data_IF_335653782711
#
_entry.id   IF_335653782711
#
_cell.length_a   1.000
_cell.length_b   1.000
_cell.length_c   1.000
_cell.angle_alpha   90.00
_cell.angle_beta   90.00
_cell.angle_gamma   90.00
#
_symmetry.space_group_name_H-M   'P 1'
#
loop_
_entity.id
_entity.type
_entity.pdbx_description
1 polymer ?
#
# COMPACT_ATOMS: atom_id res chain seq x y z
N UNK A 1 -3.97 -9.32 24.86
CA UNK A 1 -2.61 -9.07 24.37
C UNK A 1 -2.83 -8.96 22.54
N UNK A 2 -2.24 -7.62 21.79
CA UNK A 2 -2.40 -8.17 20.38
C UNK A 2 -1.48 -9.13 20.23
N UNK A 3 -1.51 -9.65 19.39
CA UNK A 3 0.17 -10.97 18.76
C UNK A 3 1.10 -9.73 18.74
N UNK A 4 1.91 -10.36 18.40
CA UNK A 4 3.33 -9.67 18.26
C UNK A 4 3.93 -9.19 16.69
N UNK A 5 3.21 -9.77 15.71
CA UNK A 5 2.89 -9.41 14.28
C UNK A 5 2.04 -8.47 13.93
N UNK A 6 1.38 -8.43 14.97
CA UNK A 6 0.17 -7.01 14.59
C UNK A 6 0.69 -5.74 14.82
N UNK A 7 1.90 -5.71 15.76
CA UNK A 7 2.37 -4.14 16.10
C UNK A 7 2.95 -3.27 14.82
N UNK A 8 2.47 -2.64 14.95
CA UNK A 8 3.14 -1.35 13.92
C UNK A 8 4.80 -1.32 14.20
N UNK A 9 5.58 -0.53 13.19
CA UNK A 9 6.97 -0.41 13.31
C UNK A 9 7.49 0.36 14.10
N UNK A 10 6.65 1.24 13.92
CA UNK A 10 6.78 2.15 15.06
C UNK A 10 6.75 1.93 16.56
N UNK A 11 6.14 0.80 17.03
CA UNK A 11 6.06 0.44 18.22
C UNK A 11 6.64 -0.67 18.48
N UNK A 12 7.52 -1.51 17.38
CA UNK A 12 8.49 -2.21 17.33
C UNK A 12 10.01 -1.49 17.56
N UNK A 13 10.56 -0.61 17.07
CA UNK A 13 11.08 0.13 17.30
C UNK A 13 11.64 0.90 18.52
N UNK A 14 10.54 1.57 19.04
CA UNK A 14 10.22 1.88 20.50
C UNK A 14 10.52 0.66 21.51
N UNK A 15 9.76 -0.36 21.26
CA UNK A 15 9.90 -1.65 22.37
C UNK A 15 10.95 -1.77 22.18
N UNK A 16 12.01 -2.19 20.90
CA UNK A 16 13.48 -2.70 21.23
C UNK A 16 14.29 -1.90 21.72
N UNK A 17 14.29 -0.43 21.49
CA UNK A 17 14.94 0.37 22.12
C UNK A 17 14.75 0.75 23.86
N UNK A 18 13.45 0.22 24.03
CA UNK A 18 12.39 0.31 25.40
C UNK A 18 13.37 -1.37 26.26
N UNK A 19 14.12 -1.99 25.39
CA UNK A 19 14.25 -3.93 25.54
C UNK A 19 13.44 -3.99 26.52
N UNK A 20 11.81 -4.04 25.81
CA UNK A 20 10.62 -4.40 25.92
C UNK A 20 9.89 -5.59 25.05
N UNK A 21 11.13 -6.21 24.00
CA UNK A 21 10.66 -6.89 23.19
C UNK A 21 11.99 -6.96 22.82
N UNK A 22 12.14 -8.72 22.29
CA UNK A 22 13.42 -8.82 20.88
C UNK A 22 12.72 -8.67 19.36
N UNK A 23 13.77 -8.04 18.65
CA UNK A 23 13.29 -8.77 17.19
C UNK A 23 13.31 -10.32 17.05
N UNK A 24 13.93 -10.71 17.72
CA UNK A 24 13.99 -12.34 17.48
C UNK A 24 12.77 -12.54 17.60
N UNK A 25 11.74 -12.38 18.58
CA UNK A 25 10.79 -12.69 19.23
C UNK A 25 9.62 -12.44 18.51
N UNK A 26 9.50 -11.32 17.83
CA UNK A 26 8.70 -10.69 16.82
C UNK A 26 8.82 -10.88 15.30
N UNK A 27 10.45 -11.71 14.92
CA UNK A 27 10.48 -12.05 13.34
C UNK A 27 9.99 -13.71 13.99
N UNK A 28 10.10 -14.51 14.95
CA UNK A 28 9.47 -15.49 15.23
C UNK A 28 7.88 -16.06 15.22
N UNK A 29 7.14 -14.55 15.46
CA UNK A 29 5.71 -14.46 15.65
C UNK A 29 5.28 -14.15 14.24
N UNK A 30 6.21 -13.39 13.27
CA UNK A 30 5.76 -13.32 12.02
C UNK A 30 6.05 -14.34 11.26
N UNK A 31 6.93 -15.10 11.16
CA UNK A 31 7.38 -16.80 10.87
C UNK A 31 5.99 -17.97 11.26
N UNK A 32 5.57 -17.71 12.21
CA UNK A 32 4.78 -18.30 12.79
C UNK A 32 3.33 -18.34 11.58
N UNK A 33 2.77 -17.08 11.34
CA UNK A 33 2.06 -15.99 11.13
C UNK A 33 1.79 -16.65 9.40
N UNK A 34 3.27 -16.34 8.51
CA UNK A 34 3.67 -16.77 6.92
C UNK A 34 3.14 -18.41 7.13
N UNK A 35 3.62 -18.79 7.91
CA UNK A 35 2.89 -20.52 8.19
C UNK A 35 1.88 -20.85 7.55
N UNK A 36 1.20 -20.63 8.70
CA UNK A 36 -0.26 -20.23 9.10
C UNK A 36 -0.88 -19.79 7.77
N UNK A 37 -0.86 -19.03 7.52
CA UNK A 37 -2.03 -18.16 5.73
C UNK A 37 -1.47 -18.31 4.82
N UNK A 38 0.09 -18.55 4.52
CA UNK A 38 1.01 -18.42 3.18
C UNK A 38 0.34 -19.88 2.17
N UNK A 39 -0.01 -20.97 2.34
CA UNK A 39 -0.38 -21.76 1.90
C UNK A 39 -2.04 -21.47 0.68
N UNK A 40 -2.85 -20.45 1.43
CA UNK A 40 -3.98 -19.82 1.20
C UNK A 40 -3.49 -18.16 0.21
N UNK A 41 -2.40 -18.10 0.57
CA UNK A 41 -2.35 -16.53 0.31
C UNK A 41 -1.77 -16.54 -0.91
N UNK A 42 -0.48 -17.01 -1.09
CA UNK A 42 0.19 -17.40 -2.39
C UNK A 42 0.51 -16.10 -2.42
N UNK A 43 0.85 -14.81 -1.67
CA UNK A 43 1.83 -13.47 -1.33
C UNK A 43 3.50 -13.54 -1.61
N UNK A 44 3.80 -14.40 -0.78
CA UNK A 44 5.24 -14.70 -1.14
C UNK A 44 6.24 -15.68 -2.23
N UNK A 45 7.41 -15.16 -2.67
CA UNK A 45 8.01 -15.46 -3.39
C UNK A 45 10.03 -15.16 -2.49
N UNK A 46 10.95 -16.58 -2.66
CA UNK A 46 11.73 -16.72 -2.15
C UNK A 46 11.52 -16.17 -0.49
N UNK A 47 10.75 -17.10 -0.24
CA UNK A 47 10.77 -17.05 1.33
C UNK A 47 12.36 -17.66 2.26
N UNK A 48 12.82 -16.72 3.20
CA UNK A 48 13.73 -17.49 3.85
C UNK A 48 13.61 -17.26 5.30
N UNK A 49 12.92 -17.97 6.07
CA UNK A 49 13.44 -18.06 7.46
C UNK A 49 14.21 -18.37 8.30
N UNK A 50 15.09 -18.98 7.58
CA UNK A 50 16.55 -18.98 8.63
C UNK A 50 17.40 -17.81 8.19
N UNK A 51 17.59 -16.92 6.76
CA UNK A 51 18.58 -15.80 6.95
C UNK A 51 17.51 -14.68 7.58
N UNK A 52 16.20 -14.85 7.67
CA UNK A 52 15.62 -13.73 8.85
C UNK A 52 15.85 -13.95 10.10
N UNK A 53 15.79 -14.97 10.56
CA UNK A 53 16.53 -15.32 11.79
C UNK A 53 17.50 -15.13 12.21
N UNK A 54 18.36 -14.83 11.42
CA UNK A 54 20.05 -14.72 11.66
C UNK A 54 20.06 -13.52 11.44
N UNK A 55 19.56 -12.46 11.01
CA UNK A 55 19.16 -10.73 10.50
C UNK A 55 18.75 -10.52 12.16
N UNK A 56 18.00 -10.96 12.42
CA UNK A 56 17.36 -10.64 13.92
C UNK A 56 18.00 -10.91 15.19
N UNK A 57 18.28 -11.85 15.11
CA UNK A 57 19.64 -12.38 16.06
C UNK A 57 20.79 -11.06 15.84
N UNK A 58 21.36 -10.81 15.13
CA UNK A 58 22.18 -9.64 14.85
C UNK A 58 21.82 -8.37 15.09
N UNK A 59 20.52 -8.12 14.93
CA UNK A 59 19.80 -6.61 15.55
C UNK A 59 19.30 -6.46 17.15
N UNK A 60 19.11 -7.79 16.95
CA UNK A 60 19.16 -8.08 19.16
C UNK A 60 20.40 -7.50 19.79
N UNK A 61 21.19 -8.55 19.16
CA UNK A 61 23.03 -7.50 19.54
C UNK A 61 22.94 -6.52 19.58
N UNK A 62 22.51 -5.51 18.01
CA UNK A 62 22.52 -4.32 18.10
C UNK A 62 22.54 -3.45 19.29
N UNK A 63 20.96 -3.99 19.51
CA UNK A 63 19.58 -3.56 20.54
C UNK A 63 20.71 -3.78 21.84
N UNK A 64 21.39 -4.63 22.40
CA UNK A 64 21.55 -4.90 23.39
C UNK A 64 22.59 -3.89 23.92
N UNK A 65 23.19 -3.78 22.89
CA UNK A 65 24.36 -2.62 22.78
C UNK A 65 24.51 -1.20 22.87
N UNK A 66 22.88 -0.89 22.76
CA UNK A 66 22.42 0.76 22.52
C UNK A 66 22.75 0.93 20.53
N UNK A 67 23.41 0.04 19.57
CA UNK A 67 23.83 0.20 18.67
C UNK A 67 23.20 0.14 17.46
N UNK A 68 21.71 0.59 16.96
CA UNK A 68 20.90 -0.17 16.09
C UNK A 68 21.59 0.56 14.72
N UNK A 69 21.68 -0.73 13.87
CA UNK A 69 22.03 -0.07 12.84
C UNK A 69 21.39 1.18 11.56
N UNK A 70 20.00 1.27 11.99
CA UNK A 70 18.90 2.29 11.45
C UNK A 70 17.62 2.49 12.12
N UNK A 71 16.75 3.35 11.51
CA UNK A 71 15.60 3.53 12.01
C UNK A 71 14.34 2.42 11.63
N UNK A 72 15.05 1.44 11.65
CA UNK A 72 14.22 0.29 11.24
C UNK A 72 14.88 -1.13 11.43
N UNK A 73 15.72 -0.77 11.97
CA UNK A 73 16.68 -2.19 12.73
C UNK A 73 15.55 -3.53 13.37
N UNK A 74 15.80 -4.69 12.84
CA UNK A 74 15.04 -5.80 13.83
C UNK A 74 13.60 -5.47 13.18
N UNK A 75 13.03 -4.47 12.43
CA UNK A 75 11.88 -4.91 11.90
C UNK A 75 11.22 -5.75 10.97
N UNK A 76 10.61 -6.66 11.14
CA UNK A 76 10.31 -7.99 9.92
C UNK A 76 9.50 -6.96 8.41
N UNK A 77 9.43 -6.75 7.35
CA UNK A 77 9.23 -6.82 6.08
C UNK A 77 9.61 -7.28 5.09
N UNK A 78 8.53 -7.21 3.88
CA UNK A 78 8.44 -7.64 2.15
C UNK A 78 8.63 -6.90 1.36
N UNK A 79 9.64 -6.84 0.38
CA UNK A 79 9.66 -6.17 -1.22
C UNK A 79 9.03 -7.03 -2.60
N UNK A 80 8.87 -6.66 -3.05
CA UNK A 80 8.14 -6.85 -4.19
C UNK A 80 9.48 -7.47 -5.08
N UNK A 81 8.93 -8.39 -5.90
CA UNK A 81 10.01 -9.59 -6.31
C UNK A 81 10.89 -8.53 -7.53
N UNK A 82 10.34 -7.39 -8.34
CA UNK A 82 10.62 -6.50 -9.19
C UNK A 82 11.50 -5.45 -8.89
N UNK A 83 11.77 -5.28 -7.41
CA UNK A 83 13.33 -4.70 -6.70
C UNK A 83 14.24 -5.84 -6.57
N UNK A 84 15.56 -5.38 -7.06
CA UNK A 84 16.47 -6.94 -7.34
C UNK A 84 16.89 -6.88 -5.55
N UNK A 85 17.35 -7.85 -5.33
CA UNK A 85 17.95 -8.39 -3.79
C UNK A 85 18.92 -9.84 -4.38
N UNK A 86 20.26 -9.00 -3.77
CA UNK A 86 21.64 -9.30 -3.83
C UNK A 86 20.76 -10.98 -3.74
N UNK A 87 21.71 -12.03 -4.63
CA UNK A 87 21.40 -13.18 -4.71
C UNK A 87 20.39 -14.12 -4.72
N UNK A 88 19.16 -13.06 -4.96
CA UNK A 88 17.70 -13.62 -5.13
C UNK A 88 17.24 -13.60 -6.70
N UNK A 89 16.56 -14.39 -7.08
CA UNK A 89 16.37 -14.35 -8.52
C UNK A 89 15.03 -13.02 -8.97
N UNK A 90 15.11 -12.53 -9.87
CA UNK A 90 14.41 -11.84 -9.95
C UNK A 90 13.10 -12.17 -11.46
N UNK A 91 12.01 -13.19 -11.15
CA UNK A 91 10.89 -13.46 -12.20
C UNK A 91 10.52 -12.77 -13.16
N UNK A 92 9.87 -11.57 -12.44
CA UNK A 92 8.87 -10.53 -12.66
C UNK A 92 8.17 -11.44 -13.10
N UNK A 93 7.46 -11.67 -12.12
CA UNK A 93 6.02 -13.04 -12.21
C UNK A 93 5.96 -13.52 -13.99
N UNK A 94 7.07 -14.05 -14.47
CA UNK A 94 6.80 -14.41 -16.10
C UNK A 94 7.70 -15.63 -16.04
N UNK A 95 6.92 -16.83 -16.84
CA UNK A 95 7.77 -17.87 -16.37
C UNK A 95 8.75 -18.66 -17.89
N UNK A 96 8.22 -17.01 -18.27
CA UNK A 96 9.06 -17.17 -19.77
C UNK A 96 10.86 -16.53 -19.41
N UNK A 97 11.14 -15.92 -18.37
CA UNK A 97 12.39 -15.11 -17.86
C UNK A 97 13.24 -16.09 -17.27
N UNK A 98 14.28 -16.12 -17.62
CA UNK A 98 15.68 -17.00 -16.68
C UNK A 98 15.51 -16.64 -15.69
N UNK A 99 15.75 -17.66 -14.69
CA UNK A 99 15.91 -17.33 -13.18
C UNK A 99 17.38 -16.78 -13.24
N UNK A 100 18.06 -15.74 -12.79
CA UNK A 100 18.61 -14.97 -12.61
C UNK A 100 18.90 -14.60 -11.79
N UNK A 101 19.85 -15.17 -10.35
CA UNK A 101 20.03 -14.14 -9.01
C UNK A 101 20.77 -12.89 -9.44
N UNK A 102 20.32 -11.80 -8.60
CA UNK A 102 20.44 -10.42 -8.97
C UNK A 102 22.10 -10.17 -8.22
N UNK A 103 22.85 -9.64 -8.94
CA UNK A 103 24.38 -9.45 -8.52
C UNK A 103 24.34 -8.23 -7.20
N UNK A 104 23.56 -7.78 -7.54
CA UNK A 104 23.26 -6.72 -6.19
C UNK A 104 22.38 -6.10 -5.88
N UNK A 105 22.05 -5.28 -4.50
CA UNK A 105 20.55 -4.93 -4.60
C UNK A 105 19.87 -3.43 -5.13
N UNK A 106 18.91 -3.73 -5.55
CA UNK A 106 18.52 -2.46 -5.98
C UNK A 106 18.79 -1.86 -4.89
N UNK A 107 17.93 -0.01 -5.57
CA UNK A 107 18.78 0.95 -3.93
C UNK A 107 16.85 0.85 -2.97
N UNK A 108 16.34 0.71 -3.31
CA UNK A 108 15.35 0.47 -2.46
C UNK A 108 15.42 -0.67 -1.51
N UNK A 109 16.14 -2.02 -1.98
CA UNK A 109 16.41 -3.07 -1.14
C UNK A 109 17.67 -2.80 -0.12
N UNK A 110 18.76 -1.84 -0.89
CA UNK A 110 20.08 -1.73 -0.34
C UNK A 110 19.56 -0.88 0.86
N UNK A 111 18.92 0.35 0.71
CA UNK A 111 18.48 1.34 1.74
C UNK A 111 17.73 0.38 2.98
N UNK A 112 16.58 -0.23 2.79
CA UNK A 112 16.23 -1.28 3.46
C UNK A 112 17.41 -2.26 4.39
N UNK A 113 18.46 -2.76 4.09
CA UNK A 113 19.42 -3.98 4.29
C UNK A 113 20.32 -2.66 5.41
N UNK A 114 20.64 -2.00 5.17
CA UNK A 114 21.52 -0.83 5.50
C UNK A 114 21.15 -0.46 6.56
N UNK A 115 19.59 -0.05 6.88
CA UNK A 115 19.03 0.46 7.70
C UNK A 115 18.38 -0.82 9.04
N UNK A 116 18.46 -2.30 8.63
CA UNK A 116 18.74 -3.16 9.44
C UNK A 116 17.36 -3.89 9.36
N UNK A 117 16.59 -3.56 8.39
CA UNK A 117 15.28 -3.89 8.08
C UNK A 117 15.40 -5.87 7.94
N UNK A 118 14.49 -6.72 8.65
CA UNK A 118 15.03 -8.10 8.52
C UNK A 118 13.87 -8.42 7.29
N UNK A 119 14.53 -8.35 6.23
CA UNK A 119 13.96 -9.49 5.07
C UNK A 119 13.17 -10.71 5.49
N UNK A 120 11.88 -10.68 5.52
CA UNK A 120 11.74 -12.29 5.38
C UNK A 120 11.35 -13.04 4.05
N UNK A 121 10.86 -12.27 3.20
CA UNK A 121 10.48 -12.78 2.02
C UNK A 121 10.68 -11.61 0.57
N UNK A 122 10.60 -11.88 -0.83
CA UNK A 122 9.84 -10.98 -1.45
C UNK A 122 9.09 -11.62 -1.78
N UNK A 123 8.25 -10.17 -2.34
CA UNK A 123 6.39 -10.75 -2.87
C UNK A 123 5.91 -10.82 -3.94
N UNK A 124 5.22 -11.60 -4.47
CA UNK A 124 5.09 -12.01 -6.03
C UNK A 124 4.00 -11.04 -6.71
N UNK A 125 4.24 -10.83 -8.05
CA UNK A 125 3.67 -9.88 -9.23
C UNK A 125 3.02 -10.56 -9.97
N UNK A 126 2.37 -10.19 -10.90
CA UNK A 126 1.84 -10.55 -11.91
C UNK A 126 2.57 -10.11 -13.12
N UNK A 127 2.74 -10.99 -14.51
CA UNK A 127 3.87 -10.95 -15.34
C UNK A 127 3.97 -9.55 -16.12
N UNK A 128 5.58 -8.88 -15.67
CA UNK A 128 6.21 -8.10 -15.98
C UNK A 128 5.44 -6.83 -15.15
N UNK A 129 4.67 -7.27 -14.06
CA UNK A 129 3.75 -5.94 -13.52
C UNK A 129 2.95 -5.43 -14.23
N UNK A 130 1.84 -6.11 -15.24
CA UNK A 130 1.13 -5.32 -16.22
C UNK A 130 -0.12 -5.93 -16.47
N UNK A 131 -0.60 -6.28 -15.39
CA UNK A 131 -1.74 -6.68 -14.52
C UNK A 131 -2.35 -5.97 -13.36
N UNK A 132 -3.52 -5.58 -12.93
CA UNK A 132 -4.24 -5.05 -11.42
C UNK A 132 -4.43 -6.68 -11.06
N UNK A 133 -3.88 -7.38 -10.83
CA UNK A 133 -4.23 -8.01 -9.97
C UNK A 133 -3.40 -10.04 -9.32
N UNK A 134 -3.37 -10.45 -9.05
CA UNK A 134 -2.56 -11.24 -8.45
C UNK A 134 -1.88 -12.67 -9.57
N UNK A 135 -2.60 -12.60 -10.75
CA UNK A 135 -2.37 -13.57 -11.80
C UNK A 135 -1.07 -13.91 -12.45
N UNK A 136 -0.24 -14.17 -12.03
CA UNK A 136 0.78 -14.60 -13.02
C UNK A 136 1.07 -16.55 -13.49
N UNK A 137 1.93 -15.99 -14.68
CA UNK A 137 2.11 -17.66 -15.19
C UNK A 137 3.55 -18.38 -14.45
N UNK A 138 4.12 -17.45 -14.11
CA UNK A 138 5.20 -18.15 -12.46
C UNK A 138 4.94 -18.29 -11.57
N UNK A 139 3.84 -17.77 -10.72
CA UNK A 139 3.52 -17.47 -9.53
C UNK A 139 2.15 -18.07 -9.28
N UNK A 140 2.10 -19.27 -8.26
CA UNK A 140 0.70 -19.40 -7.96
C UNK A 140 -0.70 -18.05 -7.74
N UNK A 141 -1.45 -18.24 -7.91
CA UNK A 141 -2.72 -16.83 -7.65
C UNK A 141 -2.60 -16.65 -6.59
N UNK A 142 -1.82 -14.82 -6.40
CA UNK A 142 -2.35 -14.55 -4.99
C UNK A 142 -3.12 -14.08 -4.72
N UNK A 143 -3.71 -14.17 -3.31
CA UNK A 143 -5.34 -14.15 -3.07
C UNK A 143 -5.53 -12.65 -1.76
N UNK A 144 -6.45 -12.06 -1.65
CA UNK A 144 -7.22 -11.09 -0.49
C UNK A 144 -7.12 -11.74 0.61
N UNK A 145 -6.59 -11.42 1.76
CA UNK A 145 -6.62 -11.89 2.92
C UNK A 145 -7.81 -11.60 3.83
N UNK A 146 -8.90 -10.76 2.99
CA UNK A 146 -10.23 -10.26 3.56
C UNK A 146 -11.28 -11.19 2.45
N UNK A 147 -11.15 -11.70 1.76
CA UNK A 147 -11.85 -12.91 1.03
C UNK A 147 -10.81 -13.41 0.32
N UNK A 148 -10.68 -14.66 -0.10
CA UNK A 148 -9.92 -15.86 -0.74
C UNK A 148 -10.22 -15.57 -2.21
N UNK A 149 -11.62 -15.59 -2.40
CA UNK A 149 -12.45 -15.83 -3.58
C UNK A 149 -11.97 -14.66 -4.48
N UNK A 150 -10.94 -13.24 -3.68
CA UNK A 150 -11.03 -12.13 -4.18
C UNK A 150 -9.54 -11.90 -4.65
N UNK A 151 -9.31 -10.77 -5.33
CA UNK A 151 -7.77 -10.43 -6.30
C UNK A 151 -7.44 -9.38 -5.05
N UNK A 152 -6.75 -9.41 -4.70
CA UNK A 152 -5.47 -8.84 -4.25
C UNK A 152 -5.02 -7.35 -4.40
N UNK A 153 -5.16 -6.38 -5.88
CA UNK A 153 -5.35 -5.70 -6.53
C UNK A 153 -3.84 -6.81 -7.32
N UNK A 154 -3.02 -4.96 -8.07
CA UNK A 154 -1.91 -5.59 -8.67
C UNK A 154 -1.48 -4.28 -8.90
N UNK A 155 0.00 -4.38 -9.26
CA UNK A 155 0.69 -5.38 -9.64
C UNK A 155 1.39 -5.84 -8.31
N UNK A 156 1.57 -4.87 -7.10
CA UNK A 156 1.96 -5.05 -6.15
C UNK A 156 1.52 -5.94 -5.06
N UNK A 157 0.93 -7.38 -5.90
CA UNK A 157 -0.43 -8.49 -5.34
C UNK A 157 0.56 -9.08 -3.92
N UNK A 158 1.28 -9.56 -4.35
CA UNK A 158 1.84 -9.91 -2.51
C UNK A 158 2.48 -9.22 -1.60
N UNK A 159 2.69 -7.97 -2.09
CA UNK A 159 2.81 -6.95 -1.27
C UNK A 159 1.06 -6.55 -0.28
N UNK A 160 0.68 -6.31 -1.17
CA UNK A 160 -0.41 -5.90 -0.51
C UNK A 160 -1.55 -7.36 0.09
N UNK A 161 -1.16 -8.71 -0.22
CA UNK A 161 -1.91 -9.31 0.63
C UNK A 161 -1.00 -9.70 1.93
N UNK A 162 0.35 -9.90 1.60
CA UNK A 162 1.41 -9.94 2.93
C UNK A 162 1.24 -9.02 3.78
N UNK A 163 0.74 -7.89 3.40
CA UNK A 163 0.45 -6.76 4.20
C UNK A 163 -0.54 -6.66 5.30
N UNK A 164 -2.20 -7.07 4.42
CA UNK A 164 -2.73 -7.20 5.03
C UNK A 164 -2.67 -8.56 6.12
N UNK A 165 -1.99 -9.71 5.44
CA UNK A 165 -2.35 -10.65 6.13
C UNK A 165 -1.45 -10.73 7.56
N UNK A 166 -0.67 -9.48 7.82
CA UNK A 166 0.50 -9.32 8.92
C UNK A 166 1.32 -9.97 8.76
N UNK A 167 2.22 -10.17 7.84
CA UNK A 167 3.56 -10.90 7.29
C UNK A 167 5.02 -9.39 7.67
N UNK A 168 4.56 -9.23 8.83
CA UNK A 168 5.06 -7.38 9.17
C UNK A 168 4.78 -6.26 8.96
N UNK A 169 5.36 -5.42 9.55
CA UNK A 169 4.45 -3.92 9.14
C UNK A 169 4.96 -3.33 7.76
N UNK A 170 6.11 -3.53 7.25
CA UNK A 170 6.47 -2.93 6.42
C UNK A 170 6.77 -3.75 5.41
N UNK A 171 6.48 -3.06 3.98
CA UNK A 171 5.97 -3.88 2.61
C UNK A 171 6.42 -2.62 1.80
N UNK A 172 6.78 -3.08 0.46
CA UNK A 172 7.12 -1.68 -0.46
C UNK A 172 6.95 -3.09 -2.09
N UNK A 173 5.84 -1.89 -2.61
CA UNK A 173 5.66 -2.10 -4.33
C UNK A 173 6.51 -1.40 -5.42
N UNK A 174 5.96 -1.44 -6.22
CA UNK A 174 6.32 -0.70 -7.23
C UNK A 174 5.19 -0.35 -8.49
N UNK A 175 5.04 1.18 -8.68
CA UNK A 175 3.44 1.82 -9.18
C UNK A 175 3.79 2.42 -10.57
N UNK A 176 3.16 2.12 -11.48
CA UNK A 176 3.13 2.84 -12.67
C UNK A 176 1.87 3.41 -13.18
N UNK A 177 1.01 2.59 -13.05
CA UNK A 177 -0.35 2.70 -13.56
C UNK A 177 -1.30 2.86 -12.09
N UNK A 178 -1.24 2.36 -11.28
CA UNK A 178 -1.54 2.01 -9.52
C UNK A 178 -1.54 1.44 -8.76
N UNK A 179 -0.24 0.40 -8.97
CA UNK A 179 0.30 -0.59 -8.60
C UNK A 179 0.46 -1.26 -7.17
N UNK A 180 0.97 0.30 -6.79
CA UNK A 180 0.87 0.68 -4.77
C UNK A 180 -0.17 0.66 -4.73
N UNK A 181 -1.13 1.68 -5.53
CA UNK A 181 -2.38 2.34 -5.09
C UNK A 181 -3.62 1.40 -4.66
N UNK A 182 -3.71 0.55 -5.74
CA UNK A 182 -4.55 -0.60 -6.33
C UNK A 182 -4.15 -1.25 -5.20
N UNK A 183 -3.32 -2.20 -5.01
CA UNK A 183 -3.41 -3.18 -4.39
C UNK A 183 -3.37 -2.66 -2.49
N UNK A 184 -2.98 -1.78 -2.33
CA UNK A 184 -3.45 -1.13 -1.10
C UNK A 184 -4.60 -0.86 -0.43
N UNK A 185 -5.60 -0.28 -1.72
CA UNK A 185 -6.96 -0.17 -2.00
C UNK A 185 -7.55 -1.18 -1.29
N UNK A 186 -7.38 -2.39 -2.33
CA UNK A 186 -7.97 -3.26 -2.31
C UNK A 186 -7.79 -4.28 -0.69
N UNK A 187 -6.93 -4.21 -0.06
CA UNK A 187 -5.95 -4.81 0.85
C UNK A 187 -6.40 -3.80 2.17
N UNK A 188 -6.80 -2.83 1.59
CA UNK A 188 -7.38 -1.80 3.19
C UNK A 188 -5.95 -1.75 4.10
N UNK A 189 -5.05 -1.02 2.71
CA UNK A 189 -3.97 -1.11 3.47
C UNK A 189 -3.50 1.32 3.28
N UNK A 190 -2.33 1.39 3.57
CA UNK A 190 -1.78 2.94 3.35
C UNK A 190 -0.81 2.82 2.57
N UNK A 191 -0.78 3.20 1.30
CA UNK A 191 0.03 3.12 0.06
C UNK A 191 0.01 4.34 -0.34
N UNK A 192 1.55 4.50 -0.17
CA UNK A 192 1.94 5.85 -0.79
C UNK A 192 2.75 5.73 -1.83
N UNK A 193 2.39 6.28 -3.21
CA UNK A 193 3.14 6.45 -4.30
C UNK A 193 3.71 7.60 -4.24
N UNK A 194 5.03 7.92 -4.00
CA UNK A 194 5.78 9.49 -3.87
C UNK A 194 5.76 9.97 -5.50
N UNK A 195 6.17 11.73 -5.47
CA UNK A 195 6.74 11.76 -6.43
C UNK A 195 7.73 10.68 -7.26
N UNK A 196 7.70 11.22 -8.77
CA UNK A 196 8.87 10.32 -9.59
C UNK A 196 10.00 11.10 -8.69
N UNK A 197 11.03 9.85 -8.97
CA UNK A 197 12.30 10.30 -8.76
C UNK A 197 12.65 10.23 -6.98
N UNK A 198 11.74 10.33 -6.24
CA UNK A 198 11.86 10.02 -4.80
C UNK A 198 12.28 9.43 -4.45
N UNK A 199 11.95 8.12 -4.88
CA UNK A 199 12.23 6.83 -3.98
C UNK A 199 13.67 6.44 -5.69
N UNK A 200 14.90 6.19 -5.07
CA UNK A 200 15.95 5.99 -6.28
C UNK A 200 15.24 4.73 -7.06
N UNK A 201 15.43 3.87 -8.10
CA UNK A 201 15.04 2.38 -8.88
C UNK A 201 16.56 2.23 -9.49
N UNK A 202 16.71 1.11 -9.74
CA UNK A 202 17.57 0.51 -10.86
C UNK A 202 17.08 -0.69 -10.93
N UNK A 203 16.84 -1.16 -12.40
CA UNK A 203 17.04 -0.12 -13.55
C UNK A 203 16.24 1.16 -13.41
N UNK A 204 16.54 2.70 -13.70
CA UNK A 204 15.59 3.33 -14.30
C UNK A 204 14.49 3.23 -15.14
N UNK A 205 13.19 3.67 -15.10
CA UNK A 205 12.65 3.41 -15.56
C UNK A 205 11.36 4.52 -15.66
N UNK A 206 11.31 5.21 -16.58
CA UNK A 206 10.31 6.00 -16.77
C UNK A 206 8.75 6.07 -16.41
N UNK A 207 8.36 6.27 -15.03
CA UNK A 207 6.93 6.21 -14.36
C UNK A 207 7.05 5.49 -13.57
N UNK A 208 7.66 4.79 -13.21
CA UNK A 208 7.88 3.38 -12.34
C UNK A 208 8.12 4.66 -10.94
N UNK A 209 7.54 4.25 -10.08
CA UNK A 209 8.07 4.49 -8.41
C UNK A 209 7.71 3.51 -7.59
N UNK A 210 8.69 3.31 -6.81
CA UNK A 210 8.75 2.44 -5.76
C UNK A 210 7.97 2.98 -4.48
N UNK A 211 7.01 2.13 -3.81
CA UNK A 211 6.12 3.39 -2.63
C UNK A 211 6.14 1.89 -1.85
N UNK A 212 6.04 2.35 -0.30
CA UNK A 212 5.81 1.67 0.64
C UNK A 212 4.15 1.41 1.00
N UNK A 213 3.59 0.20 1.53
CA UNK A 213 3.07 -0.07 1.89
C UNK A 213 2.44 -0.53 2.91
N UNK A 214 2.19 0.03 3.80
CA UNK A 214 1.69 -0.18 5.73
C UNK A 214 0.58 -0.33 5.99
N UNK A 215 0.20 -1.12 7.45
CA UNK A 215 -0.92 -0.72 7.89
C UNK A 215 -1.22 0.42 8.77
N UNK A 216 -0.32 1.38 9.34
CA UNK A 216 -0.41 2.97 9.72
C UNK A 216 0.48 3.82 8.38
N UNK A 217 -0.39 5.13 8.58
CA UNK A 217 0.16 5.99 7.99
C UNK A 217 1.70 6.73 8.12
N UNK A 218 1.85 6.26 9.72
CA UNK A 218 3.22 6.30 10.70
C UNK A 218 4.18 5.51 10.46
N UNK A 219 4.29 4.04 9.99
CA UNK A 219 4.83 3.31 9.16
C UNK A 219 4.99 3.06 7.65
N UNK A 220 4.36 3.88 7.31
CA UNK A 220 4.29 4.44 5.97
C UNK A 220 5.79 5.58 5.66
N UNK A 221 5.25 6.56 6.62
CA UNK A 221 6.58 7.69 6.83
C UNK A 221 7.89 7.13 7.44
N UNK A 222 7.78 6.67 8.45
CA UNK A 222 9.26 5.61 9.17
C UNK A 222 9.45 5.18 7.59
N UNK A 223 8.94 4.28 6.80
CA UNK A 223 9.86 3.67 5.68
C UNK A 223 10.07 4.70 4.96
N UNK A 224 9.42 5.50 4.25
CA UNK A 224 9.92 6.98 3.56
C UNK A 224 11.13 7.45 3.93
N UNK A 225 11.75 7.78 5.19
CA UNK A 225 12.70 8.05 5.79
C UNK A 225 14.00 7.23 5.13
N UNK A 226 13.61 6.24 5.53
CA UNK A 226 14.97 4.67 4.24
C UNK A 226 15.11 5.04 3.27
N UNK A 227 14.08 5.11 2.66
CA UNK A 227 13.34 4.85 0.93
C UNK A 227 13.70 5.77 0.22
N UNK A 228 13.85 7.47 0.61
CA UNK A 228 14.36 8.33 -0.06
C UNK A 228 15.68 9.19 0.03
N UNK A 229 16.45 8.20 0.72
CA UNK A 229 17.72 8.13 0.57
C UNK A 229 18.70 8.20 -0.83
N UNK A 230 19.91 9.29 -1.49
CA UNK A 230 19.83 9.76 -2.67
C UNK A 230 20.74 8.18 -3.38
N UNK A 231 20.37 7.85 -4.40
CA UNK A 231 21.46 6.48 -5.07
C UNK A 231 22.03 6.92 -6.18
N UNK A 232 23.02 7.10 -6.70
CA UNK A 232 23.53 7.46 -8.04
C UNK A 232 23.02 6.48 -9.15
N UNK A 233 22.69 4.81 -8.89
CA UNK A 233 22.49 4.58 -9.99
C UNK A 233 21.09 5.01 -10.67
N UNK A 234 20.35 5.96 -10.27
CA UNK A 234 19.08 6.17 -10.55
C UNK A 234 19.41 7.18 -11.09
N UNK A 235 19.72 8.15 -12.66
CA UNK A 235 19.59 8.82 -13.86
C UNK A 235 18.50 10.06 -13.38
N UNK A 236 17.00 9.25 -12.91
CA UNK A 236 16.12 10.14 -13.24
C UNK A 236 15.40 10.44 -11.47
N UNK A 237 16.42 9.94 -10.60
CA UNK A 237 15.88 10.90 -9.41
C UNK A 237 15.99 12.20 -9.23
N UNK A 238 15.24 12.75 -8.37
CA UNK A 238 14.83 13.55 -7.71
C UNK A 238 16.10 14.48 -7.11
N UNK A 239 16.70 15.44 -6.77
CA UNK A 239 17.71 16.02 -6.18
C UNK A 239 16.90 15.69 -4.84
N UNK A 240 18.24 15.00 -4.00
CA UNK A 240 17.90 14.86 -2.43
C UNK A 240 17.14 15.75 -1.34
N UNK A 241 16.35 15.75 -0.91
CA UNK A 241 15.82 16.61 0.38
C UNK A 241 15.74 15.97 1.47
N UNK A 242 16.29 16.69 2.74
CA UNK A 242 16.35 16.23 4.10
C UNK A 242 14.56 16.75 4.51
N UNK A 243 14.09 15.68 4.27
CA UNK A 243 12.72 15.70 4.76
C UNK A 243 12.73 15.18 6.46
N UNK A 244 12.24 15.62 6.69
CA UNK A 244 11.51 14.79 8.43
C UNK A 244 10.35 14.01 7.90
N UNK A 245 10.02 12.91 7.79
CA UNK A 245 8.88 12.45 7.38
C UNK A 245 8.10 11.85 8.34
N UNK A 246 8.90 11.94 9.69
CA UNK A 246 8.04 11.43 10.98
C UNK A 246 7.34 12.79 11.51
N UNK A 247 7.83 14.19 10.85
CA UNK A 247 6.86 15.32 10.82
C UNK A 247 5.13 14.77 10.87
N UNK A 248 4.19 14.33 11.61
CA UNK A 248 3.09 14.23 10.79
C UNK A 248 2.12 15.04 11.56
N UNK A 249 2.57 16.05 12.51
CA UNK A 249 1.45 16.92 12.81
C UNK A 249 1.79 18.26 12.05
N UNK A 250 0.07 18.04 11.28
CA UNK A 250 -0.42 18.82 10.83
C UNK A 250 -1.39 19.87 11.15
N UNK A 251 -1.19 20.85 11.24
CA UNK A 251 -3.04 21.47 10.60
C UNK A 251 -3.28 21.83 9.85
N UNK A 252 -4.83 21.13 9.57
CA UNK A 252 -5.43 20.96 8.24
C UNK A 252 -6.55 22.10 7.95
N UNK A 253 -6.73 22.81 9.30
CA UNK A 253 -7.37 24.19 8.91
C UNK A 253 -6.86 24.84 8.06
N UNK A 254 -7.90 25.46 7.20
CA UNK A 254 -7.29 26.28 6.21
C UNK A 254 -6.92 25.77 4.76
N UNK A 255 -6.70 24.27 4.98
CA UNK A 255 -6.36 23.77 4.06
C UNK A 255 -7.39 23.55 2.45
N UNK A 256 -6.94 23.90 1.22
CA UNK A 256 -7.96 23.78 0.14
C UNK A 256 -8.15 22.50 -0.46
N UNK A 257 -8.70 21.85 -0.10
CA UNK A 257 -9.12 20.13 -1.19
C UNK A 257 -9.58 20.21 -1.96
N UNK A 258 -8.72 19.96 -3.12
CA UNK A 258 -9.74 19.53 -4.33
C UNK A 258 -10.28 18.65 -4.48
N UNK A 259 -11.49 18.21 -4.40
CA UNK A 259 -12.69 17.21 -4.33
C UNK A 259 -12.91 16.66 -6.30
N UNK A 260 -12.11 16.14 -6.87
CA UNK A 260 -12.93 15.53 -8.13
C UNK A 260 -13.63 14.56 -8.43
N UNK A 261 -14.87 14.98 -8.71
CA UNK A 261 -16.29 13.80 -8.45
C UNK A 261 -16.07 13.57 -10.16
N UNK A 262 -16.34 13.31 -11.01
CA UNK A 262 -16.19 12.90 -12.00
C UNK A 262 -14.65 13.26 -12.91
N UNK A 263 -14.43 11.71 -13.29
CA UNK A 263 -13.08 11.55 -13.85
C UNK A 263 -13.01 11.80 -15.34
N UNK A 264 -14.24 12.02 -15.67
CA UNK A 264 -14.77 11.79 -17.19
C UNK A 264 -14.51 10.65 -18.31
N UNK A 265 -14.03 9.39 -17.23
CA UNK A 265 -13.59 7.81 -17.71
C UNK A 265 -14.49 7.58 -16.42
N UNK A 266 -14.49 5.86 -17.32
CA UNK A 266 -14.83 4.85 -16.01
C UNK A 266 -16.57 4.43 -16.38
N UNK A 267 -16.44 3.08 -15.44
CA UNK A 267 -18.04 3.34 -15.34
C UNK A 267 -18.69 4.25 -14.23
N UNK A 268 -20.09 4.68 -14.02
CA UNK A 268 -20.73 5.13 -12.83
C UNK A 268 -20.86 4.17 -11.85
N UNK A 269 -20.20 4.75 -11.07
CA UNK A 269 -20.41 4.53 -9.74
C UNK A 269 -21.68 4.27 -9.31
N UNK A 270 -22.31 2.80 -9.25
CA UNK A 270 -23.40 2.53 -8.96
C UNK A 270 -24.53 2.41 -9.96
N UNK A 271 -24.06 2.43 -11.48
CA UNK A 271 -25.03 1.95 -12.71
C UNK A 271 -24.98 0.41 -12.31
N UNK A 272 -26.32 0.10 -12.25
CA UNK A 272 -26.83 -0.81 -12.04
C UNK A 272 -26.42 -2.23 -13.05
N UNK A 273 -25.37 -2.66 -13.62
CA UNK A 273 -24.92 -3.87 -14.02
C UNK A 273 -25.05 -4.76 -13.06
N UNK A 274 -25.89 -5.75 -12.83
CA UNK A 274 -26.02 -6.73 -11.80
C UNK A 274 -25.21 -7.65 -12.39
N UNK A 275 -23.94 -7.93 -11.78
CA UNK A 275 -22.67 -8.40 -12.01
C UNK A 275 -23.51 -10.22 -12.55
N UNK A 276 -23.02 -10.09 -13.70
CA UNK A 276 -23.78 -11.48 -14.22
C UNK A 276 -22.30 -12.27 -13.78
N UNK A 277 -22.52 -13.53 -13.35
CA UNK A 277 -21.71 -14.68 -13.27
C UNK A 277 -21.25 -15.20 -14.44
N UNK A 278 -19.89 -14.74 -14.76
CA UNK A 278 -18.94 -15.18 -16.11
C UNK A 278 -18.70 -14.12 -16.90
N UNK A 279 -18.81 -12.69 -16.42
CA UNK A 279 -18.77 -11.65 -17.26
C UNK A 279 -16.86 -11.71 -16.69
N UNK A 280 -16.19 -11.61 -17.62
CA UNK A 280 -14.56 -11.84 -17.72
C UNK A 280 -14.05 -9.90 -18.15
N UNK A 281 -14.71 -9.02 -17.41
CA UNK A 281 -14.08 -7.85 -16.94
C UNK A 281 -14.08 -7.48 -15.61
N UNK A 282 -13.14 -6.48 -15.60
CA UNK A 282 -12.48 -6.43 -14.17
C UNK A 282 -13.28 -4.99 -13.79
N UNK A 283 -14.88 -5.47 -13.31
CA UNK A 283 -15.43 -4.57 -12.44
C UNK A 283 -15.37 -4.28 -11.14
N UNK A 284 -16.09 -3.49 -10.59
CA UNK A 284 -15.83 -3.29 -8.83
C UNK A 284 -17.28 -3.80 -9.24
N UNK A 285 -17.66 -5.05 -8.73
CA UNK A 285 -18.82 -5.15 -8.20
C UNK A 285 -19.47 -4.88 -6.93
N UNK A 286 -20.63 -4.29 -6.65
CA UNK A 286 -21.02 -4.35 -5.51
C UNK A 286 -21.59 -5.34 -5.21
N UNK A 287 -21.25 -6.27 -4.29
CA UNK A 287 -21.79 -7.54 -3.75
C UNK A 287 -23.05 -7.51 -2.73
N UNK A 288 -24.46 -7.30 -3.20
CA UNK A 288 -24.85 -7.70 -2.35
C UNK A 288 -25.75 -9.14 -1.98
N UNK A 289 -25.32 -9.39 -0.44
CA UNK A 289 -26.10 -10.83 0.26
C UNK A 289 -27.29 -11.07 -0.76
N UNK A 290 -27.52 -11.63 -1.05
CA UNK A 290 -28.67 -12.25 -1.09
C UNK A 290 -28.42 -13.67 -0.06
N UNK A 291 -29.24 -13.35 1.07
CA UNK A 291 -29.70 -14.73 2.00
C UNK A 291 -30.35 -15.81 1.49
N UNK A 292 -29.90 -16.95 0.79
CA UNK A 292 -30.48 -18.33 0.67
C UNK A 292 -29.57 -19.01 0.16
N UNK A 293 -28.51 -19.90 1.50
CA UNK A 293 -28.23 -21.42 0.95
C UNK A 293 -27.30 -21.57 1.87
N UNK A 294 -27.87 -22.99 2.98
CA UNK A 294 -27.20 -23.12 3.82
C UNK A 294 -25.68 -24.22 3.71
N UNK A 295 -24.98 -23.95 4.58
CA UNK A 295 -24.21 -25.18 4.67
C UNK A 295 -23.17 -24.75 6.54
N UNK A 296 -23.70 -25.50 7.64
CA UNK A 296 -22.82 -25.13 8.60
C UNK A 296 -21.38 -25.49 8.80
N UNK A 297 -20.94 -23.78 9.23
CA UNK A 297 -19.04 -24.05 9.93
C UNK A 297 -19.05 -23.52 11.18
N UNK A 298 -18.49 -24.35 12.12
CA UNK A 298 -18.64 -23.50 13.63
C UNK A 298 -18.95 -22.01 13.85
N UNK A 299 -19.83 -22.39 14.74
CA UNK A 299 -19.85 -20.69 15.39
C UNK A 299 -18.49 -20.56 16.92
N UNK A 300 -17.36 -20.23 16.53
CA UNK A 300 -17.16 -18.94 17.63
C UNK A 300 -16.36 -17.90 16.60
N UNK A 301 -16.19 -16.58 17.01
CA UNK A 301 -15.56 -15.66 16.91
C UNK A 301 -15.98 -14.77 16.13
N UNK A 302 -17.50 -14.69 15.43
CA UNK A 302 -18.02 -14.24 14.47
C UNK A 302 -18.86 -12.58 15.04
N UNK A 303 -18.89 -12.51 16.02
CA UNK A 303 -19.48 -11.08 17.09
C UNK A 303 -18.74 -10.33 16.80
N UNK A 304 -17.64 -9.98 16.08
CA UNK A 304 -16.91 -8.17 16.10
C UNK A 304 -16.88 -8.00 14.79
N UNK A 305 -16.99 -8.62 13.74
CA UNK A 305 -16.75 -8.58 12.39
C UNK A 305 -17.61 -8.03 11.07
N UNK A 306 -19.21 -7.98 11.23
CA UNK A 306 -20.21 -7.44 11.23
C UNK A 306 -20.55 -6.25 10.35
N UNK A 307 -19.46 -5.62 9.68
CA UNK A 307 -20.00 -4.17 9.35
C UNK A 307 -18.98 -4.43 7.74
N UNK A 308 -20.14 -3.68 6.99
CA UNK A 308 -19.90 -3.51 5.04
C UNK A 308 -18.61 -2.88 5.08
N UNK A 309 -17.85 -3.40 4.58
CA UNK A 309 -16.31 -2.88 4.14
C UNK A 309 -16.30 -2.29 2.91
N UNK A 310 -16.88 -1.12 2.29
CA UNK A 310 -16.22 -1.08 1.45
C UNK A 310 -14.74 -0.36 1.17
N UNK A 311 -14.36 -0.57 1.07
CA UNK A 311 -12.47 -0.21 0.48
C UNK A 311 -12.24 1.15 -0.06
N UNK A 312 -12.57 2.34 1.21
CA UNK A 312 -12.26 3.67 0.76
C UNK A 312 -10.92 4.07 0.45
N UNK A 313 -10.24 3.97 -1.04
CA UNK A 313 -9.13 4.28 -1.25
C UNK A 313 -9.03 6.00 -2.02
N UNK A 314 -8.85 6.56 -0.83
CA UNK A 314 -8.07 8.09 -1.07
C UNK A 314 -6.88 8.02 -1.82
N UNK A 315 -7.07 8.34 -2.91
CA UNK A 315 -6.18 9.13 -3.92
C UNK A 315 -5.54 10.38 -3.58
N UNK A 316 -4.41 10.50 -2.70
CA UNK A 316 -4.17 12.04 -2.65
C UNK A 316 -3.27 12.46 -3.28
N UNK A 317 -3.13 13.61 -4.33
CA UNK A 317 -2.39 14.30 -5.15
C UNK A 317 -1.97 15.33 -4.45
N UNK A 318 -0.77 16.25 -4.84
CA UNK A 318 -0.39 17.53 -4.92
C UNK A 318 0.06 18.09 -5.99
N UNK A 319 -0.65 19.05 -6.83
CA UNK A 319 -0.05 19.72 -7.86
C UNK A 319 0.93 21.32 -7.57
N UNK A 320 1.49 21.42 -8.28
CA UNK A 320 2.31 22.52 -8.16
C UNK A 320 1.81 23.47 -8.68
N UNK A 321 1.62 24.97 -8.62
CA UNK A 321 1.02 26.09 -9.36
C UNK A 321 2.52 26.14 -10.46
N UNK A 322 2.43 26.77 -11.72
CA UNK A 322 3.58 27.00 -12.63
C UNK A 322 4.32 28.47 -12.02
N UNK A 323 3.68 29.13 -10.64
CA UNK A 323 4.37 29.78 -10.44
C UNK A 323 5.61 29.76 -9.78
N UNK A 324 5.45 28.46 -9.48
CA UNK A 324 6.51 28.11 -8.73
C UNK A 324 6.58 28.75 -7.15
N UNK A 325 5.28 29.09 -6.24
CA UNK A 325 4.85 29.54 -4.87
C UNK A 325 4.43 27.75 -4.73
N UNK A 326 4.61 27.66 -3.29
CA UNK A 326 4.32 26.00 -2.54
C UNK A 326 2.69 26.72 -2.69
N UNK A 327 1.71 26.16 -3.62
CA UNK A 327 0.83 26.15 -3.03
C UNK A 327 -0.03 25.08 -2.14
N UNK A 328 -0.49 25.04 -1.53
CA UNK A 328 -1.03 23.93 -0.37
C UNK A 328 -2.15 23.06 -1.18
N UNK A 329 -2.16 22.96 -2.31
CA UNK A 329 -3.46 22.25 -2.70
C UNK A 329 -3.38 20.94 -2.75
N UNK A 330 -4.28 20.37 -2.34
CA UNK A 330 -4.38 18.38 -2.34
C UNK A 330 -5.60 18.00 -2.53
N UNK A 331 -5.25 17.38 -3.96
CA UNK A 331 -6.48 16.53 -4.55
C UNK A 331 -6.77 15.21 -4.26
N UNK A 332 -8.64 15.12 -3.17
CA UNK A 332 -8.74 14.20 -2.69
C UNK A 332 -9.62 12.90 -3.99
N UNK A 333 -9.08 12.16 -4.59
CA UNK A 333 -10.16 10.90 -4.98
C UNK A 333 -11.18 10.30 -4.05
N UNK A 334 -12.69 10.13 -3.88
CA UNK A 334 -13.77 10.05 -3.72
C UNK A 334 -14.62 9.43 -4.26
N UNK A 335 -14.95 8.07 -4.46
CA UNK A 335 -16.14 7.87 -5.12
C UNK A 335 -17.29 8.28 -4.70
N UNK A 336 -17.99 8.55 -5.22
CA UNK A 336 -19.53 9.19 -5.10
C UNK A 336 -20.42 8.27 -5.49
N UNK A 337 -21.48 7.84 -4.87
CA UNK A 337 -22.69 7.35 -5.49
C UNK A 337 -23.37 7.87 -6.72
N UNK A 338 -23.96 6.81 -7.53
CA UNK A 338 -24.66 7.47 -8.53
C UNK A 338 -25.88 7.94 -8.53
N UNK A 339 -26.12 8.94 -7.61
CA UNK A 339 -27.40 9.06 -7.42
C UNK A 339 -26.83 10.86 -6.80
N UNK A 340 -25.74 11.02 -7.00
CA UNK A 340 -25.01 12.20 -6.55
C UNK A 340 -25.52 12.78 -5.40
N UNK A 341 -25.72 11.80 -4.26
CA UNK A 341 -25.80 11.82 -2.83
C UNK A 341 -24.51 11.85 -2.07
N UNK A 342 -24.53 12.92 -1.12
CA UNK A 342 -23.25 12.67 -0.50
C UNK A 342 -23.36 11.52 0.86
N UNK A 343 -21.97 10.68 0.18
CA UNK A 343 -21.89 9.75 1.40
C UNK A 343 -21.91 9.84 2.43
N UNK A 344 -22.67 11.05 2.81
CA UNK A 344 -22.49 11.51 4.57
C UNK A 344 -23.85 11.45 5.39
N UNK A 345 -24.22 11.10 5.82
CA UNK A 345 -25.65 10.93 6.51
C UNK A 345 -25.04 11.38 7.98
N UNK A 346 -25.34 12.67 8.25
CA UNK A 346 -25.40 13.59 9.49
C UNK A 346 -25.31 12.38 10.62
N UNK A 347 -24.38 11.97 11.20
CA UNK A 347 -24.15 10.76 12.64
C UNK A 347 -23.42 9.46 12.15
N UNK A 348 -22.77 9.05 11.16
CA UNK A 348 -22.26 8.20 10.87
C UNK A 348 -20.69 7.99 10.89
N UNK A 349 -19.78 9.12 11.78
CA UNK A 349 -18.54 8.93 12.32
C UNK A 349 -18.86 7.92 13.20
N UNK A 350 -18.32 6.57 13.37
CA UNK A 350 -17.79 6.08 14.18
C UNK A 350 -16.26 6.35 14.75
N UNK A 351 -15.75 7.21 15.50
CA UNK A 351 -14.42 7.34 16.20
C UNK A 351 -13.95 5.92 16.72
N UNK A 352 -12.65 5.31 16.48
CA UNK A 352 -12.39 4.10 17.50
C UNK A 352 -11.27 4.78 18.41
N UNK A 353 -12.00 5.29 19.76
CA UNK A 353 -11.53 5.51 21.20
C UNK A 353 -10.77 4.13 21.39
N UNK A 354 -9.17 4.20 21.59
CA UNK A 354 -8.67 2.93 21.81
C UNK A 354 -8.36 2.62 23.42
N UNK A 355 -9.70 3.02 24.33
CA UNK A 355 -9.52 2.60 25.76
C UNK A 355 -11.37 2.30 25.83
N UNK A 356 -11.87 1.17 25.08
CA UNK A 356 -12.90 0.27 25.28
C UNK A 356 -14.02 0.74 25.87
N UNK A 357 -14.68 1.75 26.48
CA UNK A 357 -15.57 2.41 27.29
C UNK A 357 -16.54 3.31 25.81
N UNK A 358 -17.42 2.39 25.88
CA UNK A 358 -18.58 3.59 25.03
C UNK A 358 -18.96 4.72 26.00
N UNK A 359 -18.49 5.72 26.53
CA UNK A 359 -19.24 7.10 26.59
C UNK A 359 -19.79 7.95 25.77
N UNK A 360 -21.08 8.03 25.58
CA UNK A 360 -21.86 8.80 24.58
C UNK A 360 -20.91 10.55 25.09
N UNK A 361 -20.19 10.64 24.17
CA UNK A 361 -19.84 12.13 24.07
C UNK A 361 -20.47 13.07 23.49
N UNK A 362 -21.13 14.21 23.79
CA UNK A 362 -22.00 15.01 23.31
C UNK A 362 -21.29 15.85 22.26
N UNK A 363 -21.14 16.15 21.05
CA UNK A 363 -21.24 17.37 20.56
C UNK A 363 -19.82 17.77 20.27
N UNK A 364 -19.47 17.23 19.24
CA UNK A 364 -17.96 17.88 17.85
C UNK A 364 -18.53 18.27 17.21
N UNK A 365 -19.20 19.71 16.80
CA UNK A 365 -19.24 20.12 15.45
C UNK A 365 -18.47 20.81 14.37
N UNK A 366 -18.38 20.10 13.44
CA UNK A 366 -17.06 20.11 12.55
C UNK A 366 -17.84 21.39 11.83
N UNK A 367 -17.43 23.11 12.24
CA UNK A 367 -17.46 24.23 11.52
C UNK A 367 -16.54 24.35 11.03
N UNK A 368 -16.30 24.70 9.55
CA UNK A 368 -15.27 25.71 9.03
C UNK A 368 -14.72 24.83 7.91
N UNK A 369 -15.47 23.64 6.96
CA UNK A 369 -15.29 23.21 5.90
C UNK A 369 -15.68 24.24 4.90
N UNK A 370 -14.56 24.60 3.87
CA UNK A 370 -15.54 25.39 2.60
C UNK A 370 -14.90 24.31 1.38
N UNK A 371 -15.86 24.02 0.31
CA UNK A 371 -15.82 23.05 -0.79
C UNK A 371 -15.82 24.45 -1.99
N UNK A 372 -14.76 24.08 -2.73
CA UNK A 372 -14.80 24.40 -3.81
C UNK A 372 -15.49 23.79 -5.14
N UNK A 373 -16.14 23.57 -6.03
CA UNK A 373 -16.57 23.01 -7.09
C UNK A 373 -15.78 23.87 -8.00
N UNK A 374 -14.78 23.39 -8.87
CA UNK A 374 -14.62 22.76 -10.19
C UNK A 374 -15.13 22.52 -11.49
N UNK A 375 -16.06 22.91 -12.03
CA UNK A 375 -16.91 22.94 -13.42
C UNK A 375 -15.71 22.91 -14.03
N UNK A 376 -15.99 21.95 -14.95
CA UNK A 376 -14.94 21.75 -16.46
C UNK A 376 -16.30 22.55 -17.39
N UNK A 377 -15.65 23.61 -17.85
CA UNK A 377 -16.31 24.41 -19.24
C UNK A 377 -14.74 24.03 -20.33
N UNK A 378 -15.40 22.70 -21.18
CA UNK A 378 -14.83 22.00 -22.33
C UNK A 378 -16.03 21.75 -23.59
N UNK A 379 -16.77 22.40 -23.13
CA UNK A 379 -17.32 22.76 -24.94
C UNK A 379 -16.97 24.13 -25.96
N UNK A 380 -16.41 23.58 -26.61
CA UNK A 380 -16.31 24.48 -28.09
C UNK A 380 -15.23 24.20 -29.14
N UNK A 381 -15.47 23.52 -30.20
CA UNK A 381 -15.12 23.27 -31.16
C UNK A 381 -13.68 22.60 -31.89
N UNK A 382 -14.05 21.35 -32.15
CA UNK A 382 -12.78 20.66 -32.59
C UNK A 382 -14.01 20.11 -34.19
N UNK A 383 -14.64 20.97 -34.98
CA UNK A 383 -14.68 20.79 -36.11
C UNK A 383 -13.79 21.82 -37.34
N UNK A 384 -12.35 21.32 -37.54
CA UNK A 384 -11.46 22.37 -38.54
C UNK A 384 -11.00 20.92 -39.08
N UNK A 385 -11.10 20.93 -40.50
CA UNK A 385 -10.24 19.68 -41.39
C UNK A 385 -8.61 19.85 -41.39
N UNK A 386 -8.02 18.77 -41.29
CA UNK A 386 -6.51 18.99 -41.82
C UNK A 386 -6.87 18.80 -43.11
N UNK A 387 -6.33 20.14 -43.79
CA UNK A 387 -6.04 19.97 -45.34
C UNK A 387 -4.00 19.53 -45.28
N UNK A 388 -3.82 18.82 -45.79
CA UNK A 388 -2.15 18.34 -46.21
C UNK A 388 -1.78 19.64 -47.10
N UNK A 389 -0.29 19.89 -47.15
CA UNK A 389 0.55 20.37 -47.74
C UNK A 389 1.65 19.98 -47.60
N UNK A 390 2.48 19.85 -48.34
CA UNK A 390 3.58 19.63 -48.73
C UNK A 390 4.72 20.84 -47.97
N UNK A 391 5.98 20.11 -46.99
CA UNK A 391 7.19 20.94 -47.96
C UNK A 391 8.28 19.79 -46.95
#
# INVERSE_FOLDING_TARGET
MSHLADLSAVELVSSYKAKALSPVEVTEAVIGRIEAYEPKLNALWAYDPEAARLAAKASEARWAKGEPAGPIDGVPLTIKENIATKGTPVPLGCAALPLKPAAADAPPAARTREAGGVLLAKTTMPDLGMLSSGLSSFHKLARNPWDIATNPGGSSAGAGSAAAAGYGPLHIGTDIGGSVRLSAGWCGLVGLKPSFGRIPIDPPFLGRVAGPMTRTVADNALYMSVLSRPDRRDGMSLPYQDIDWMNLDIEVKGLKIGLWLDAGFGEPVGGGNPCRRGSRSQTVCRCRRDHRAGGAIPQSHHDRWSGSFLARAFLVGYQKDDAGKSGKDIALYLPVDGNGRRAFRRGSLSWFCPDGRHAQCGACRIEGLRFHHFANRADADLSGGMGLSDQ
#
